data_IF_524120131983
#
_entry.id   IF_524120131983
#
_cell.length_a   1.000
_cell.length_b   1.000
_cell.length_c   1.000
_cell.angle_alpha   90.00
_cell.angle_beta   90.00
_cell.angle_gamma   90.00
#
_symmetry.space_group_name_H-M   'P 1'
#
loop_
_entity.id
_entity.type
_entity.pdbx_description
1 polymer ?
#
# COMPACT_ATOMS: atom_id res chain seq x y z
N UNK A 1 -7.76 -1.16 -5.26
CA UNK A 1 -9.03 -1.06 -4.05
C UNK A 1 -8.94 0.32 -3.51
N UNK A 2 -9.23 1.23 -4.48
CA UNK A 2 -9.19 2.86 -4.44
C UNK A 2 -10.39 3.58 -4.44
N UNK A 3 -10.31 4.25 -3.43
CA UNK A 3 -11.11 5.21 -2.69
C UNK A 3 -12.39 5.19 -3.62
N UNK A 4 -13.60 4.25 -2.97
CA UNK A 4 -15.05 5.06 -3.48
C UNK A 4 -15.26 6.33 -3.06
N UNK A 5 -15.21 7.43 -3.51
CA UNK A 5 -15.29 8.67 -3.03
C UNK A 5 -16.65 8.87 -2.50
N UNK A 6 -17.05 8.94 -1.46
CA UNK A 6 -18.18 8.75 -0.54
C UNK A 6 -19.33 10.00 -1.02
N UNK A 7 -20.30 10.46 -1.70
CA UNK A 7 -20.51 11.31 -2.20
C UNK A 7 -20.91 12.18 -0.68
N UNK A 8 -20.53 13.59 -1.24
CA UNK A 8 -20.64 14.51 -0.10
C UNK A 8 -22.00 14.40 0.25
N UNK A 9 -22.69 13.75 1.24
CA UNK A 9 -23.72 13.57 1.72
C UNK A 9 -24.48 15.31 2.32
N UNK A 10 -24.91 16.07 1.45
CA UNK A 10 -25.29 17.36 1.95
C UNK A 10 -26.68 17.44 2.40
N UNK A 11 -27.25 16.39 2.52
CA UNK A 11 -28.59 16.48 3.98
C UNK A 11 -27.69 16.56 5.10
N UNK A 12 -27.19 15.86 5.38
CA UNK A 12 -26.07 15.73 6.51
C UNK A 12 -25.67 16.89 7.15
N UNK A 13 -24.84 18.06 6.48
CA UNK A 13 -24.33 19.24 6.64
C UNK A 13 -25.00 19.90 7.06
N UNK A 14 -26.58 19.95 7.25
CA UNK A 14 -27.73 21.13 7.64
C UNK A 14 -28.32 20.83 9.02
N UNK A 15 -28.37 19.18 9.21
CA UNK A 15 -28.73 18.58 10.57
C UNK A 15 -27.87 18.47 11.66
N UNK A 16 -26.72 18.92 11.18
CA UNK A 16 -25.42 18.69 12.24
C UNK A 16 -25.70 18.71 13.66
N UNK A 17 -25.68 17.76 14.66
CA UNK A 17 -25.69 18.18 16.24
C UNK A 17 -24.69 19.10 16.79
N UNK A 18 -24.58 19.96 17.75
CA UNK A 18 -24.38 20.75 17.87
C UNK A 18 -22.95 20.31 18.58
N UNK A 19 -22.71 19.09 18.86
CA UNK A 19 -21.25 18.00 19.30
C UNK A 19 -20.27 18.04 17.93
N UNK A 20 -21.28 17.99 16.56
CA UNK A 20 -20.54 17.74 15.46
C UNK A 20 -20.13 18.89 14.75
N UNK A 21 -20.79 19.85 15.27
CA UNK A 21 -20.35 21.28 14.90
C UNK A 21 -19.28 21.78 15.45
N UNK A 22 -19.14 21.96 16.60
CA UNK A 22 -17.85 22.04 17.15
C UNK A 22 -16.53 21.12 16.46
N UNK A 23 -16.89 19.70 16.39
CA UNK A 23 -15.64 18.74 15.85
C UNK A 23 -15.13 19.59 14.25
N UNK A 24 -16.03 20.24 13.53
CA UNK A 24 -15.65 20.28 12.35
C UNK A 24 -15.23 22.28 12.55
N UNK A 25 -15.29 23.13 13.27
CA UNK A 25 -14.64 23.78 13.94
C UNK A 25 -13.20 23.78 14.69
N UNK A 26 -13.02 22.41 15.29
CA UNK A 26 -11.83 22.27 15.85
C UNK A 26 -10.93 21.87 14.62
N UNK A 27 -11.68 20.93 14.08
CA UNK A 27 -10.75 20.56 12.90
C UNK A 27 -9.90 21.64 12.13
N UNK A 28 -11.20 22.21 11.30
CA UNK A 28 -10.99 23.64 10.72
C UNK A 28 -9.37 24.41 11.26
N UNK A 29 -10.03 24.83 12.70
CA UNK A 29 -8.97 25.62 13.77
C UNK A 29 -7.45 24.85 13.21
N UNK A 30 -7.12 23.33 13.39
CA UNK A 30 -6.05 22.83 13.54
C UNK A 30 -5.58 23.33 12.12
N UNK A 31 -5.96 22.95 10.85
CA UNK A 31 -6.23 23.27 9.48
C UNK A 31 -5.22 24.84 9.01
N UNK A 32 -6.35 24.93 9.97
CA UNK A 32 -5.61 26.97 9.78
C UNK A 32 -4.59 27.07 10.36
N UNK A 33 -3.77 26.59 11.59
CA UNK A 33 -2.73 26.54 12.55
C UNK A 33 -1.93 26.41 11.57
N UNK A 34 -1.61 24.76 11.06
CA UNK A 34 -0.65 24.26 10.26
C UNK A 34 -0.56 24.80 8.65
N UNK A 35 -1.31 25.52 8.15
CA UNK A 35 -1.08 26.26 7.29
C UNK A 35 -0.39 27.16 7.54
N UNK A 36 -0.86 28.38 8.71
CA UNK A 36 -0.27 29.36 8.82
C UNK A 36 1.53 29.10 8.95
N UNK A 37 1.89 27.90 9.59
CA UNK A 37 3.37 27.57 10.34
C UNK A 37 3.78 26.78 8.71
N UNK A 38 3.13 26.31 7.38
CA UNK A 38 3.62 26.14 6.23
C UNK A 38 3.65 27.27 5.50
N UNK A 39 3.17 28.53 5.37
CA UNK A 39 3.37 29.50 4.95
C UNK A 39 3.95 30.06 5.21
N UNK A 40 4.26 30.52 6.67
CA UNK A 40 5.64 31.55 7.62
C UNK A 40 6.54 30.36 7.07
N UNK A 41 6.86 29.79 6.93
CA UNK A 41 8.05 28.63 6.41
C UNK A 41 8.56 28.70 5.31
N UNK A 42 7.39 29.03 4.62
CA UNK A 42 7.81 28.45 2.71
C UNK A 42 8.19 30.14 2.40
N UNK A 43 7.21 31.38 3.01
CA UNK A 43 7.52 32.65 2.76
C UNK A 43 8.87 33.32 3.30
N UNK A 44 9.55 32.54 4.03
CA UNK A 44 10.40 33.50 4.09
C UNK A 44 12.20 33.18 3.53
N UNK A 45 12.16 34.57 2.96
CA UNK A 45 13.11 34.57 2.07
C UNK A 45 14.63 34.23 3.01
N UNK A 46 15.05 33.90 3.46
CA UNK A 46 16.10 33.90 4.56
C UNK A 46 16.56 31.84 4.66
N UNK A 47 15.32 31.70 4.51
CA UNK A 47 15.30 30.00 4.51
C UNK A 47 16.04 29.64 3.16
N UNK A 48 16.53 29.86 1.75
CA UNK A 48 16.31 29.55 0.56
C UNK A 48 18.20 30.07 0.49
N UNK A 49 18.71 30.54 1.14
CA UNK A 49 20.59 30.62 1.94
C UNK A 49 21.14 29.01 1.97
N UNK A 50 20.39 28.36 2.09
CA UNK A 50 20.97 26.65 2.61
C UNK A 50 20.35 25.69 2.00
N UNK A 51 19.32 25.83 0.83
CA UNK A 51 18.75 25.13 0.20
C UNK A 51 18.60 23.50 0.94
N UNK A 52 17.67 23.61 1.47
CA UNK A 52 16.35 22.45 1.91
C UNK A 52 15.42 22.16 2.04
N UNK A 53 14.97 21.09 1.88
CA UNK A 53 13.16 20.59 1.66
C UNK A 53 12.68 21.17 3.53
N UNK A 54 11.46 21.02 3.38
CA UNK A 54 10.75 22.05 4.31
C UNK A 54 10.52 20.21 5.00
N UNK A 55 10.79 20.18 6.27
CA UNK A 55 10.78 19.30 7.01
C UNK A 55 9.34 19.23 7.79
N UNK A 56 8.87 18.37 7.39
CA UNK A 56 7.15 18.05 8.01
C UNK A 56 7.96 16.88 8.85
N UNK A 57 6.85 17.63 10.45
CA UNK A 57 6.84 16.58 11.64
C UNK A 57 6.04 15.17 11.46
N UNK A 58 4.95 15.26 10.62
CA UNK A 58 3.78 14.71 10.00
C UNK A 58 4.29 13.39 9.22
N UNK A 59 5.00 13.98 8.03
CA UNK A 59 5.58 12.92 7.05
C UNK A 59 6.82 11.89 7.70
N UNK A 60 7.32 12.50 8.63
CA UNK A 60 8.39 12.00 9.49
C UNK A 60 7.78 10.44 10.03
N UNK A 61 6.70 10.99 11.26
CA UNK A 61 5.77 10.03 11.82
C UNK A 61 5.67 9.35 10.92
N UNK A 62 4.86 9.19 10.21
CA UNK A 62 4.18 8.41 9.20
C UNK A 62 5.13 7.46 8.33
N UNK A 63 6.35 8.19 7.84
CA UNK A 63 8.08 6.93 7.64
C UNK A 63 8.11 6.47 8.85
N UNK A 64 8.53 6.88 9.96
CA UNK A 64 9.21 6.00 11.18
C UNK A 64 8.01 5.04 11.52
N UNK A 65 6.73 5.41 11.39
CA UNK A 65 5.79 4.21 11.91
C UNK A 65 5.75 3.08 10.75
N UNK A 66 6.16 3.57 9.48
CA UNK A 66 6.06 2.52 8.51
C UNK A 66 7.53 1.73 8.54
N UNK A 67 8.59 2.34 8.85
CA UNK A 67 9.52 1.67 9.22
C UNK A 67 10.10 0.77 10.15
N UNK A 68 8.77 0.97 11.66
CA UNK A 68 9.12 0.06 12.53
C UNK A 68 7.58 -0.56 12.79
N UNK A 69 7.01 -1.03 11.66
CA UNK A 69 6.34 -1.46 11.88
C UNK A 69 6.45 -3.31 12.50
N UNK A 70 7.93 -3.92 12.60
CA UNK A 70 8.04 -5.26 13.34
C UNK A 70 7.88 -4.69 14.83
N UNK A 71 8.42 -3.81 15.40
CA UNK A 71 8.34 -3.77 16.94
C UNK A 71 6.62 -3.53 17.37
N UNK A 72 5.75 -2.83 16.61
CA UNK A 72 4.65 -3.15 16.69
C UNK A 72 3.41 -4.41 16.20
N UNK A 73 4.65 -5.12 16.00
CA UNK A 73 3.97 -6.44 15.57
C UNK A 73 3.14 -7.19 16.65
N UNK A 74 2.04 -7.62 16.25
CA UNK A 74 1.38 -8.94 17.79
C UNK A 74 1.09 -10.37 16.39
N UNK A 75 1.67 -11.42 17.43
CA UNK A 75 0.88 -12.66 16.59
C UNK A 75 -0.06 -12.86 16.80
N UNK A 76 -0.99 -13.32 15.78
CA UNK A 76 -2.58 -13.03 15.78
C UNK A 76 -2.85 -13.99 14.61
N UNK A 77 -4.02 -14.79 14.85
CA UNK A 77 -4.81 -15.69 13.87
C UNK A 77 -4.58 -14.96 12.65
N UNK A 78 -5.40 -13.40 12.50
CA UNK A 78 -5.76 -12.77 11.22
C UNK A 78 -4.48 -12.71 10.74
N UNK A 79 -3.61 -12.33 11.26
CA UNK A 79 -2.00 -11.92 10.71
C UNK A 79 -1.24 -14.08 10.05
N UNK A 80 -1.26 -14.68 11.05
CA UNK A 80 -0.97 -16.38 10.54
C UNK A 80 -1.61 -16.79 9.22
N UNK A 81 -2.80 -16.34 9.10
CA UNK A 81 -3.86 -16.83 8.16
C UNK A 81 -3.02 -15.82 6.76
N UNK A 82 -2.74 -14.70 6.57
CA UNK A 82 -2.31 -14.02 5.85
C UNK A 82 -0.73 -14.20 5.73
N UNK A 83 0.16 -15.16 6.57
CA UNK A 83 1.42 -15.65 6.32
C UNK A 83 1.52 -16.77 5.89
N UNK A 84 0.56 -17.92 6.05
CA UNK A 84 0.07 -19.24 5.90
C UNK A 84 -0.74 -19.19 4.45
N UNK A 85 -1.33 -18.15 3.93
CA UNK A 85 -1.64 -17.60 2.36
C UNK A 85 -0.62 -17.57 1.48
N UNK A 86 0.27 -16.50 2.01
CA UNK A 86 2.12 -16.55 1.23
C UNK A 86 2.36 -17.79 1.31
N UNK A 87 2.63 -19.04 1.99
CA UNK A 87 3.17 -19.85 1.61
C UNK A 87 2.77 -20.58 1.26
N UNK A 88 1.21 -20.71 1.39
CA UNK A 88 0.30 -21.78 0.18
C UNK A 88 0.92 -21.46 -1.34
N UNK A 89 0.43 -20.40 -1.47
CA UNK A 89 0.48 -19.94 -2.99
C UNK A 89 2.08 -20.26 -3.55
N UNK A 90 3.20 -19.99 -3.02
CA UNK A 90 4.36 -20.68 -3.55
C UNK A 90 4.50 -22.43 -3.35
N UNK A 91 3.53 -22.90 -2.28
CA UNK A 91 3.80 -24.41 -2.08
C UNK A 91 2.63 -24.34 -3.78
N UNK A 92 1.41 -23.75 -4.18
CA UNK A 92 0.90 -24.38 -5.17
C UNK A 92 1.21 -23.61 -6.88
N UNK A 93 2.01 -22.71 -7.04
CA UNK A 93 2.70 -22.52 -7.93
C UNK A 93 3.98 -23.36 -8.36
N UNK A 94 4.46 -23.75 -6.85
CA UNK A 94 5.83 -25.14 -7.50
C UNK A 94 4.85 -26.74 -8.19
N UNK A 95 4.22 -27.18 -7.34
CA UNK A 95 3.40 -27.98 -7.71
C UNK A 95 2.68 -27.94 -9.18
N UNK A 96 2.29 -26.80 -9.32
CA UNK A 96 1.65 -26.26 -10.79
C UNK A 96 2.36 -26.28 -11.93
N UNK A 97 3.73 -25.74 -11.55
CA UNK A 97 4.83 -26.08 -12.84
C UNK A 97 5.41 -27.30 -12.32
N UNK A 98 5.27 -28.19 -11.76
CA UNK A 98 6.08 -29.45 -11.73
C UNK A 98 5.14 -30.69 -12.19
N UNK A 99 3.15 -30.16 -12.30
CA UNK A 99 2.22 -30.89 -12.76
C UNK A 99 2.53 -30.62 -14.91
N UNK A 100 2.93 -29.36 -15.20
CA UNK A 100 3.25 -28.91 -16.69
C UNK A 100 4.21 -29.27 -16.81
N UNK A 101 5.13 -29.75 -16.57
CA UNK A 101 6.54 -30.11 -16.70
C UNK A 101 6.43 -31.24 -17.04
N UNK A 102 6.27 -32.25 -16.15
CA UNK A 102 5.67 -33.59 -16.35
C UNK A 102 4.62 -34.09 -17.34
N UNK A 103 4.15 -33.28 -17.44
CA UNK A 103 3.02 -33.19 -18.96
C UNK A 103 3.24 -33.15 -20.11
N UNK A 104 4.21 -32.01 -20.09
CA UNK A 104 5.23 -31.85 -21.28
C UNK A 104 6.68 -32.81 -21.78
N UNK A 105 6.68 -33.69 -20.71
CA UNK A 105 7.91 -34.39 -20.41
C UNK A 105 7.41 -35.79 -21.15
N UNK A 106 5.84 -36.20 -20.66
CA UNK A 106 5.01 -37.16 -21.42
C UNK A 106 4.83 -37.25 -22.77
N UNK A 107 4.71 -35.79 -23.13
CA UNK A 107 4.23 -35.61 -24.97
C UNK A 107 5.57 -35.54 -25.36
N UNK A 108 6.72 -35.23 -25.39
CA UNK A 108 7.82 -35.53 -25.61
C UNK A 108 8.24 -37.25 -25.91
N UNK A 109 7.99 -37.94 -24.67
CA UNK A 109 8.57 -39.32 -24.62
C UNK A 109 7.38 -40.47 -25.16
N UNK A 110 6.33 -39.62 -25.47
CA UNK A 110 5.39 -40.47 -26.70
C UNK A 110 5.43 -39.85 -27.72
N UNK A 111 6.49 -39.09 -28.61
CA UNK A 111 6.28 -38.65 -29.58
C UNK A 111 5.09 -37.60 -30.44
N UNK A 112 4.32 -37.41 -29.57
CA UNK A 112 3.07 -36.56 -29.72
C UNK A 112 3.40 -34.57 -30.16
N UNK A 113 5.13 -34.59 -29.87
CA UNK A 113 5.31 -33.21 -30.00
C UNK A 113 6.99 -33.71 -31.04
N UNK A 114 6.49 -32.73 -32.59
CA UNK A 114 8.02 -33.62 -33.10
C UNK A 114 9.03 -32.59 -32.84
N UNK A 115 9.91 -32.88 -33.17
CA UNK A 115 11.27 -32.08 -32.37
C UNK A 115 11.32 -30.98 -32.96
N UNK A 116 10.69 -30.68 -34.18
CA UNK A 116 11.05 -29.32 -35.28
C UNK A 116 10.17 -28.33 -34.15
N UNK A 117 9.15 -28.47 -33.80
CA UNK A 117 8.09 -27.80 -32.81
C UNK A 117 8.32 -27.30 -31.20
N UNK A 118 9.65 -28.27 -30.45
CA UNK A 118 9.87 -28.04 -29.30
C UNK A 118 10.58 -27.04 -28.50
N UNK A 119 9.84 -26.01 -27.96
CA UNK A 119 10.44 -24.83 -26.81
C UNK A 119 11.95 -24.92 -26.14
N UNK A 120 13.06 -24.34 -26.32
CA UNK A 120 14.29 -24.31 -25.74
C UNK A 120 15.09 -25.81 -26.69
N UNK A 121 14.97 -26.29 -27.50
CA UNK A 121 15.52 -27.65 -28.23
C UNK A 121 16.97 -27.15 -28.52
N UNK A 122 17.47 -26.09 -28.60
CA UNK A 122 18.98 -25.47 -28.09
C UNK A 122 19.71 -24.60 -26.99
N UNK A 123 18.33 -24.75 -26.04
CA UNK A 123 19.20 -23.47 -25.52
C UNK A 123 20.03 -24.51 -23.61
#
# INVERSE_FOLDING_TARGET
>A
MFDAEMPINLPAQYDASPKEQRLVEDRARLRAEFRKEYVKQITNPHRHGHGGYLFDPALQRWQSMRAQQYYYFKPNVKTGLWSAFIVFTCFAYGKLFGITRAAKEKEFRTGMVSYADREFKFA
#
